data_IF_086469935271
#
_entry.id   IF_086469935271
#
_cell.length_a   1.000
_cell.length_b   1.000
_cell.length_c   1.000
_cell.angle_alpha   90.00
_cell.angle_beta   90.00
_cell.angle_gamma   90.00
#
_symmetry.space_group_name_H-M   'P 1'
#
loop_
_entity.id
_entity.type
_entity.pdbx_description
1 polymer ?
#
# COMPACT_ATOMS: atom_id res chain seq x y z
N UNK A 1 -6.71 0.21 31.03
CA UNK A 1 -6.85 -0.68 31.52
C UNK A 1 -7.77 -1.61 32.04
N UNK A 2 -8.70 -1.62 31.72
CA UNK A 2 -9.62 -2.16 32.08
C UNK A 2 -9.99 -3.67 31.12
N UNK A 3 -9.74 -3.28 30.16
CA UNK A 3 -9.63 -4.61 29.49
C UNK A 3 -8.62 -5.59 29.10
N UNK A 4 -7.22 -5.32 29.58
CA UNK A 4 -6.56 -5.29 29.53
C UNK A 4 -6.55 -7.45 29.99
N UNK A 5 -7.06 -7.70 31.28
CA UNK A 5 -7.49 -8.90 31.48
C UNK A 5 -8.05 -9.99 30.70
N UNK A 6 -9.31 -9.43 30.56
CA UNK A 6 -10.13 -10.38 29.37
C UNK A 6 -9.11 -10.01 28.00
N UNK A 7 -8.51 -9.33 27.89
CA UNK A 7 -7.36 -9.40 26.59
C UNK A 7 -6.62 -10.54 27.01
N UNK A 8 -5.88 -10.61 27.91
CA UNK A 8 -5.20 -11.98 28.26
C UNK A 8 -5.58 -12.88 28.72
N UNK A 9 -6.84 -13.09 28.99
CA UNK A 9 -7.46 -14.91 28.88
C UNK A 9 -7.52 -15.23 27.77
N UNK A 10 -8.78 -14.26 26.97
CA UNK A 10 -8.61 -14.32 25.21
C UNK A 10 -7.64 -14.57 24.66
N UNK A 11 -5.95 -14.28 24.80
CA UNK A 11 -5.10 -14.49 23.90
C UNK A 11 -4.42 -15.95 24.59
N UNK A 12 -4.03 -16.22 25.79
CA UNK A 12 -3.91 -17.56 26.36
C UNK A 12 -4.80 -19.04 26.00
N UNK A 13 -5.99 -18.29 26.08
CA UNK A 13 -6.90 -19.43 25.02
C UNK A 13 -7.34 -19.96 24.09
N UNK A 14 -6.52 -18.70 23.42
CA UNK A 14 -6.79 -18.58 21.47
C UNK A 14 -8.49 -18.28 21.01
N UNK A 15 -8.59 -17.31 21.44
CA UNK A 15 -9.92 -17.20 21.30
C UNK A 15 -10.04 -15.76 20.42
N UNK A 16 -11.05 -16.07 19.31
CA UNK A 16 -11.33 -14.93 18.19
C UNK A 16 -10.11 -15.03 17.19
N UNK A 17 -9.39 -13.48 17.48
CA UNK A 17 -8.11 -13.30 16.90
C UNK A 17 -7.28 -13.94 16.96
N UNK A 18 -7.36 -14.56 18.05
CA UNK A 18 -6.16 -15.23 18.63
C UNK A 18 -5.81 -17.06 18.36
N UNK A 19 -6.93 -17.11 17.29
CA UNK A 19 -7.12 -18.36 16.67
C UNK A 19 -5.81 -18.90 16.33
N UNK A 20 -5.14 -18.13 15.63
CA UNK A 20 -3.82 -18.28 14.54
C UNK A 20 -2.91 -17.14 14.96
N UNK A 21 -1.66 -17.12 14.47
CA UNK A 21 -0.50 -16.32 14.37
C UNK A 21 -1.55 -15.16 12.95
N UNK A 22 -2.05 -14.16 13.96
CA UNK A 22 -2.28 -12.90 13.39
C UNK A 22 -1.85 -11.96 13.54
N UNK A 23 -1.16 -11.03 12.62
CA UNK A 23 -0.48 -9.74 12.70
C UNK A 23 -1.90 -8.54 12.96
N UNK A 24 -1.37 -7.68 13.57
CA UNK A 24 -2.28 -6.83 13.95
C UNK A 24 -2.43 -6.04 13.08
N UNK A 25 -3.56 -5.63 13.04
CA UNK A 25 -4.10 -4.21 11.50
C UNK A 25 -3.18 -3.26 11.50
N UNK A 26 -2.18 -2.64 12.78
CA UNK A 26 -1.76 -1.46 12.72
C UNK A 26 -0.33 -1.74 11.96
N UNK A 27 -0.04 -2.99 12.09
CA UNK A 27 1.65 -3.83 11.41
C UNK A 27 1.05 -3.90 10.27
N UNK A 28 0.46 -4.60 10.05
CA UNK A 28 -0.45 -5.02 8.47
C UNK A 28 -0.25 -3.44 7.74
N UNK A 29 -0.79 -2.37 8.20
CA UNK A 29 -0.88 -0.78 7.41
C UNK A 29 0.53 -0.42 7.45
N UNK A 30 1.21 -0.73 8.72
CA UNK A 30 2.52 0.40 8.54
C UNK A 30 3.79 -0.23 7.48
N UNK A 31 3.15 -1.57 7.50
CA UNK A 31 4.14 -2.68 6.85
C UNK A 31 3.95 -2.26 4.88
N UNK A 32 3.23 -1.40 4.88
CA UNK A 32 2.33 -1.21 3.30
C UNK A 32 3.28 -0.82 1.98
N UNK A 33 4.37 -0.11 2.61
CA UNK A 33 5.51 0.02 1.94
C UNK A 33 5.79 -1.07 1.20
N UNK A 34 6.43 -2.09 2.20
CA UNK A 34 7.48 -3.40 1.95
C UNK A 34 6.57 -4.24 0.66
N UNK A 35 5.41 -4.58 1.45
CA UNK A 35 4.04 -5.34 0.72
C UNK A 35 3.84 -4.78 -0.96
N UNK A 36 3.78 -3.52 -0.86
CA UNK A 36 3.49 -3.17 -2.06
C UNK A 36 4.48 -3.42 -3.24
N UNK A 37 6.29 -3.05 -2.17
CA UNK A 37 7.24 -3.09 -3.30
C UNK A 37 7.60 -4.55 -3.70
N UNK A 38 6.85 -5.45 -2.63
CA UNK A 38 6.71 -7.30 -3.18
C UNK A 38 5.79 -7.36 -3.94
N UNK A 39 4.60 -6.89 -4.20
CA UNK A 39 3.83 -7.15 -5.28
C UNK A 39 4.07 -6.50 -6.80
N UNK A 40 5.00 -5.22 -6.85
CA UNK A 40 5.25 -4.47 -7.84
C UNK A 40 6.07 -5.87 -8.80
N UNK A 41 5.71 -5.62 -10.17
CA UNK A 41 6.67 -6.32 -11.16
C UNK A 41 7.78 -6.44 -11.10
N UNK A 42 8.35 -5.01 -10.49
CA UNK A 42 9.59 -4.72 -10.22
C UNK A 42 9.77 -4.20 -9.03
N UNK A 43 11.02 -5.69 -8.04
CA UNK A 43 11.02 -5.50 -7.07
C UNK A 43 11.94 -4.79 -6.57
N UNK A 44 11.24 -3.67 -5.44
CA UNK A 44 11.87 -2.06 -4.59
C UNK A 44 10.78 -1.01 -5.36
N UNK A 45 10.29 -1.28 -6.40
CA UNK A 45 9.82 -0.07 -7.10
C UNK A 45 7.99 -0.12 -6.88
N UNK A 46 7.56 0.48 -5.53
CA UNK A 46 5.88 0.19 -5.25
C UNK A 46 5.08 1.51 -5.64
N UNK A 47 5.59 2.55 -5.96
CA UNK A 47 4.65 3.26 -6.58
C UNK A 47 4.36 2.81 -8.02
N UNK A 48 3.24 3.12 -8.01
CA UNK A 48 2.18 2.98 -9.61
C UNK A 48 1.95 4.56 -10.22
N UNK A 49 2.27 4.14 -11.38
CA UNK A 49 2.38 5.75 -12.00
C UNK A 49 1.21 5.16 -13.45
N UNK A 50 0.30 5.90 -13.42
CA UNK A 50 -1.22 5.89 -14.47
C UNK A 50 -1.16 7.06 -15.17
N UNK A 51 -1.90 6.88 -16.39
CA UNK A 51 -2.40 7.84 -17.61
C UNK A 51 -3.56 8.07 -17.40
N UNK A 52 -3.96 9.07 -17.36
CA UNK A 52 -5.76 9.05 -17.08
C UNK A 52 -6.31 9.16 -17.86
N UNK A 53 -7.66 9.25 -18.99
CA UNK A 53 -8.38 9.70 -20.48
C UNK A 53 -7.33 10.83 -20.40
N UNK A 54 -7.45 12.19 -20.10
CA UNK A 54 -7.18 13.18 -20.20
C UNK A 54 -5.62 13.44 -20.97
N UNK A 55 -4.66 12.71 -20.50
CA UNK A 55 -3.42 12.30 -20.70
C UNK A 55 -2.40 13.10 -19.21
N UNK A 56 -3.04 13.18 -17.90
CA UNK A 56 -2.60 13.36 -16.56
C UNK A 56 -1.85 12.17 -16.37
N UNK A 57 -0.20 12.35 -15.76
CA UNK A 57 0.29 11.36 -15.28
C UNK A 57 0.04 11.50 -13.81
N UNK A 58 -0.54 10.71 -13.17
CA UNK A 58 -0.32 10.17 -11.90
C UNK A 58 -0.19 9.60 -10.97
N UNK A 59 1.12 9.74 -9.87
CA UNK A 59 1.82 8.32 -9.25
C UNK A 59 0.79 8.27 -7.62
N UNK A 60 0.95 6.86 -7.55
CA UNK A 60 -0.40 6.36 -6.77
C UNK A 60 1.08 5.75 -5.62
N UNK A 61 1.09 5.93 -4.47
CA UNK A 61 2.02 5.73 -3.35
C UNK A 61 0.98 4.74 -2.61
N UNK A 62 1.86 3.86 -1.77
CA UNK A 62 1.06 2.62 -1.28
C UNK A 62 0.09 3.32 -0.18
N UNK A 63 0.20 4.27 0.38
CA UNK A 63 -0.67 4.64 1.48
C UNK A 63 -1.65 5.22 1.04
N UNK A 64 -1.45 5.60 -0.66
CA UNK A 64 -3.10 6.43 -1.18
C UNK A 64 -4.29 5.48 -1.25
N UNK A 65 -5.37 5.84 -1.01
CA UNK A 65 -6.45 5.41 -1.21
C UNK A 65 -6.90 4.66 -2.40
N UNK A 66 -6.07 5.32 -3.57
CA UNK A 66 -6.66 4.73 -4.71
C UNK A 66 -5.56 3.83 -5.43
N UNK A 67 -4.27 3.63 -4.17
CA UNK A 67 -3.37 2.67 -5.05
C UNK A 67 -3.70 1.11 -4.99
N UNK A 68 -4.44 0.61 -4.65
CA UNK A 68 -4.86 -1.18 -4.86
C UNK A 68 -6.15 -0.99 -5.88
N UNK A 69 -6.61 0.20 -6.51
CA UNK A 69 -7.63 0.58 -7.46
C UNK A 69 -6.81 1.01 -8.82
N UNK A 70 -5.65 1.31 -9.24
CA UNK A 70 -4.79 1.78 -9.75
C UNK A 70 -3.90 0.93 -10.04
N UNK A 71 -4.39 0.15 -11.51
CA UNK A 71 -3.41 -0.84 -12.32
C UNK A 71 -2.80 -0.07 -13.38
N UNK A 72 -1.86 -0.68 -13.45
CA UNK A 72 -0.55 -0.62 -14.80
C UNK A 72 -0.73 -1.08 -15.77
N UNK A 73 -0.58 -0.19 -16.95
CA UNK A 73 -0.96 -0.90 -18.27
C UNK A 73 0.78 -0.46 -19.08
N UNK A 74 1.33 -0.77 -18.52
CA UNK A 74 2.78 0.04 -19.29
C UNK A 74 2.76 -0.57 -20.85
N UNK A 75 1.85 -0.95 -22.02
CA UNK A 75 1.58 -0.38 -23.24
C UNK A 75 1.27 0.82 -23.66
N UNK A 76 0.12 1.62 -22.55
CA UNK A 76 -0.04 3.14 -22.32
C UNK A 76 1.17 3.78 -22.14
N UNK A 77 2.36 3.34 -21.25
CA UNK A 77 2.85 4.24 -20.99
C UNK A 77 3.16 4.55 -19.65
N UNK A 78 2.10 4.00 -18.84
CA UNK A 78 1.91 3.83 -17.57
C UNK A 78 3.43 3.06 -16.92
N UNK A 79 3.94 2.92 -15.31
CA UNK A 79 4.78 2.31 -15.52
C UNK A 79 4.50 2.56 -13.44
N UNK A 80 6.02 1.48 -12.80
CA UNK A 80 6.50 1.81 -11.47
C UNK A 80 7.63 2.10 -11.23
N UNK A 81 7.78 3.36 -9.72
CA UNK A 81 8.43 3.86 -9.68
C UNK A 81 8.95 3.44 -8.17
N UNK A 82 10.20 3.80 -8.08
CA UNK A 82 11.23 3.11 -6.92
C UNK A 82 10.75 4.17 -5.87
N UNK A 83 11.03 5.32 -6.01
CA UNK A 83 10.80 6.75 -4.84
C UNK A 83 9.75 7.94 -5.64
N UNK A 84 9.35 8.70 -4.97
CA UNK A 84 8.62 9.99 -5.27
C UNK A 84 9.31 11.00 -6.51
N UNK A 85 10.49 10.99 -5.83
CA UNK A 85 11.40 12.15 -6.52
C UNK A 85 11.80 11.51 -8.30
N UNK A 86 12.42 10.06 -8.03
CA UNK A 86 11.87 9.58 -9.80
C UNK A 86 10.69 9.69 -10.54
N UNK A 87 9.66 9.70 -9.66
CA UNK A 87 8.09 9.78 -10.39
C UNK A 87 8.05 11.97 -10.79
N UNK A 88 8.41 12.21 -9.58
CA UNK A 88 8.03 13.76 -10.18
C UNK A 88 9.36 13.95 -10.99
N UNK A 89 10.30 13.38 -11.08
CA UNK A 89 11.31 13.89 -12.39
C UNK A 89 10.84 13.36 -13.75
N UNK A 90 10.50 12.13 -13.61
CA UNK A 90 9.38 11.42 -14.86
C UNK A 90 8.58 12.87 -15.45
N UNK A 91 8.54 13.57 -14.57
CA UNK A 91 7.10 14.64 -14.66
C UNK A 91 5.62 14.21 -14.22
N UNK A 92 5.46 13.40 -13.48
CA UNK A 92 4.09 12.69 -12.86
C UNK A 92 3.85 13.48 -11.23
N UNK A 93 2.49 13.76 -11.29
CA UNK A 93 1.92 14.45 -10.23
C UNK A 93 0.96 13.16 -9.25
N UNK A 94 1.22 14.15 -7.96
CA UNK A 94 0.80 13.28 -6.93
C UNK A 94 -0.75 12.96 -6.90
N UNK A 95 -1.33 11.97 -6.70
CA UNK A 95 -2.76 11.22 -6.78
C UNK A 95 -3.48 12.66 -5.80
N UNK A 96 -4.15 13.02 -6.21
CA UNK A 96 -5.01 14.08 -4.98
C UNK A 96 -5.74 13.55 -4.05
N UNK A 97 -6.10 13.20 -2.94
CA UNK A 97 -7.13 12.70 -2.09
C UNK A 97 -6.65 13.46 -0.83
N UNK A 98 -8.37 13.95 -0.31
CA UNK A 98 -8.81 14.27 0.52
C UNK A 98 -8.85 13.19 1.95
#
# INVERSE_FOLDING_TARGET
TEYVPEEEAARSQGLGVWQAPTEAPWDYRANSWERAAEESPRPGCPIKGNINQEGERIYHTPWSPWYSRTRINEADGERWFCDQAEAIAAGWRAARFR
#
